data_IF_980869108142
#
_entry.id   IF_980869108142
#
_cell.length_a   1.000
_cell.length_b   1.000
_cell.length_c   1.000
_cell.angle_alpha   90.00
_cell.angle_beta   90.00
_cell.angle_gamma   90.00
#
_symmetry.space_group_name_H-M   'P 1'
#
loop_
_entity.id
_entity.type
_entity.pdbx_description
1 polymer ?
#
# COMPACT_ATOMS: atom_id res chain seq x y z
N UNK A 1 16.05 3.66 8.04
CA UNK A 1 17.66 3.67 8.53
C UNK A 1 18.29 2.92 9.22
N UNK A 2 19.55 3.06 9.69
CA UNK A 2 19.96 1.99 10.39
C UNK A 2 19.31 2.33 11.92
N UNK A 3 18.93 1.34 12.51
CA UNK A 3 18.71 0.61 14.17
C UNK A 3 19.54 0.71 14.64
N UNK A 4 19.68 1.58 15.40
CA UNK A 4 21.04 2.40 17.14
C UNK A 4 20.30 1.52 18.25
N UNK A 5 19.09 2.01 18.34
CA UNK A 5 18.04 1.00 19.99
C UNK A 5 16.86 1.19 19.71
N UNK A 6 16.39 0.57 20.68
CA UNK A 6 14.98 0.21 21.27
C UNK A 6 14.82 0.60 22.80
N UNK A 7 14.24 1.30 22.43
CA UNK A 7 13.82 1.46 24.26
C UNK A 7 12.37 0.87 24.71
N UNK A 8 12.43 0.40 25.31
CA UNK A 8 11.46 -0.27 25.90
C UNK A 8 11.26 -0.24 27.38
N UNK A 9 9.95 0.21 28.09
CA UNK A 9 9.38 -0.11 29.47
C UNK A 9 8.36 -1.30 29.50
N UNK A 10 8.66 -2.15 30.54
CA UNK A 10 8.29 -2.99 31.13
C UNK A 10 7.81 -2.85 32.70
N UNK A 11 6.53 -2.53 32.73
CA UNK A 11 5.61 -2.61 34.48
C UNK A 11 6.18 -3.91 34.83
N UNK A 12 5.91 -4.09 36.46
CA UNK A 12 6.36 -5.19 36.98
C UNK A 12 4.93 -6.25 36.86
N UNK A 13 3.67 -5.52 36.29
CA UNK A 13 2.42 -5.94 36.15
C UNK A 13 2.30 -5.22 34.18
N UNK A 14 2.22 -5.95 33.37
CA UNK A 14 1.71 -5.32 31.93
C UNK A 14 2.62 -5.61 30.46
N UNK A 15 2.43 -5.62 29.81
CA UNK A 15 3.19 -5.60 28.30
C UNK A 15 4.16 -4.92 28.25
N UNK A 16 5.22 -5.20 27.68
CA UNK A 16 6.53 -4.57 27.19
C UNK A 16 5.66 -3.28 26.23
N UNK A 17 6.13 -2.06 26.62
CA UNK A 17 5.85 -1.08 26.10
C UNK A 17 7.02 -0.47 25.45
N UNK A 18 7.13 -0.09 23.86
CA UNK A 18 8.08 1.06 22.95
C UNK A 18 7.73 2.36 23.32
N UNK A 19 9.36 2.90 24.13
CA UNK A 19 8.87 3.98 25.04
C UNK A 19 9.96 4.82 23.71
N UNK A 20 10.99 4.90 23.02
CA UNK A 20 11.61 5.44 21.83
C UNK A 20 12.43 4.66 21.12
N UNK A 21 12.51 4.84 19.56
CA UNK A 21 13.76 4.43 18.70
C UNK A 21 14.64 5.50 18.67
N UNK A 22 15.82 4.77 18.60
CA UNK A 22 16.95 5.59 17.59
C UNK A 22 17.39 4.98 16.88
N UNK A 23 17.29 6.27 15.73
CA UNK A 23 17.56 5.39 14.39
C UNK A 23 18.56 6.28 13.95
N UNK A 24 19.56 6.08 12.58
CA UNK A 24 20.56 6.77 11.94
C UNK A 24 19.97 8.37 11.24
N UNK A 25 20.06 9.27 11.21
CA UNK A 25 19.17 10.02 10.22
C UNK A 25 20.18 10.37 9.08
N UNK A 26 19.36 10.33 8.01
CA UNK A 26 19.18 10.28 6.75
C UNK A 26 19.94 11.80 6.05
N UNK A 27 20.82 12.06 5.94
CA UNK A 27 21.01 14.01 5.64
C UNK A 27 20.49 13.85 3.74
N UNK A 28 19.25 14.71 3.86
CA UNK A 28 19.23 14.65 2.27
C UNK A 28 17.94 13.62 1.74
N UNK A 29 17.85 12.95 2.45
CA UNK A 29 17.00 12.29 1.91
C UNK A 29 15.56 13.02 1.36
N UNK A 30 14.85 12.12 0.02
CA UNK A 30 13.15 13.08 -0.04
C UNK A 30 12.34 12.21 -0.23
N UNK A 31 11.47 12.58 0.49
CA UNK A 31 9.96 11.54 0.67
C UNK A 31 9.32 10.92 -0.39
N UNK A 32 9.00 9.80 -0.61
CA UNK A 32 8.16 8.86 -1.56
C UNK A 32 7.38 9.94 -2.60
N UNK A 33 7.05 10.83 -1.84
CA UNK A 33 5.54 11.57 -3.09
C UNK A 33 6.34 12.56 -3.30
N UNK A 34 7.70 13.23 -3.00
CA UNK A 34 8.13 14.06 -3.91
C UNK A 34 9.15 13.67 -5.48
N UNK A 35 9.67 12.44 -4.36
CA UNK A 35 10.75 11.59 -5.62
C UNK A 35 10.03 10.99 -6.75
N UNK A 36 9.13 10.77 -6.68
CA UNK A 36 8.11 9.46 -7.31
C UNK A 36 7.45 10.49 -8.54
N UNK A 37 6.59 11.55 -7.82
CA UNK A 37 5.86 12.52 -8.68
C UNK A 37 6.62 13.28 -9.79
N UNK A 38 7.89 13.21 -9.10
CA UNK A 38 8.89 14.39 -9.73
C UNK A 38 9.35 13.23 -10.68
N UNK A 39 9.39 12.03 -10.48
CA UNK A 39 10.40 11.21 -11.27
C UNK A 39 9.02 10.45 -12.53
N UNK A 40 7.92 10.76 -12.24
CA UNK A 40 6.41 10.61 -12.75
C UNK A 40 6.38 11.12 -14.19
N UNK A 41 6.72 12.83 -13.49
CA UNK A 41 6.34 13.86 -14.25
C UNK A 41 7.41 14.07 -15.78
N UNK A 42 8.51 13.48 -15.42
CA UNK A 42 9.97 13.63 -16.13
C UNK A 42 9.45 12.23 -17.31
N UNK A 43 9.22 11.21 -16.97
CA UNK A 43 8.91 10.39 -17.27
C UNK A 43 7.91 10.45 -18.61
N UNK A 44 6.64 11.02 -17.99
CA UNK A 44 6.04 11.25 -18.81
C UNK A 44 5.90 12.52 -19.90
N UNK A 45 6.76 13.28 -19.66
CA UNK A 45 7.27 14.77 -20.41
C UNK A 45 8.42 14.26 -21.77
N UNK A 46 9.59 13.31 -21.54
CA UNK A 46 9.97 12.58 -22.04
C UNK A 46 9.86 11.30 -23.33
N UNK A 47 8.93 10.82 -22.70
CA UNK A 47 8.58 9.26 -23.04
C UNK A 47 9.37 8.17 -22.94
N UNK A 48 10.75 8.38 -21.40
CA UNK A 48 11.35 7.79 -21.09
C UNK A 48 10.99 6.60 -19.45
N UNK A 49 11.12 5.76 -20.04
CA UNK A 49 10.64 5.30 -18.51
C UNK A 49 11.21 4.38 -18.07
N UNK A 50 12.98 4.63 -18.53
CA UNK A 50 14.09 3.70 -17.82
C UNK A 50 14.13 4.01 -16.48
N UNK A 51 14.05 5.51 -16.09
CA UNK A 51 14.30 5.64 -14.70
C UNK A 51 13.34 4.68 -13.74
N UNK A 52 11.90 5.21 -14.54
CA UNK A 52 10.82 4.54 -13.84
C UNK A 52 10.95 3.18 -13.43
N UNK A 53 10.96 2.34 -14.60
CA UNK A 53 11.43 0.99 -14.42
C UNK A 53 12.11 0.50 -13.46
N UNK A 54 13.75 0.95 -13.39
CA UNK A 54 14.68 0.94 -12.44
C UNK A 54 14.53 1.19 -11.24
N UNK A 55 13.59 2.33 -10.96
CA UNK A 55 13.75 2.48 -9.38
C UNK A 55 12.66 1.72 -8.96
N UNK A 56 11.43 1.85 -9.49
CA UNK A 56 10.75 0.75 -8.92
C UNK A 56 11.05 -0.72 -8.95
N UNK A 57 11.97 -1.43 -9.61
CA UNK A 57 12.51 -2.29 -10.01
C UNK A 57 12.92 -2.79 -8.61
N UNK A 58 14.05 -1.56 -8.08
CA UNK A 58 14.67 -1.62 -6.66
C UNK A 58 13.92 -1.63 -5.69
N UNK A 59 12.60 -0.70 -5.82
CA UNK A 59 11.55 -0.95 -4.84
C UNK A 59 11.15 -2.14 -4.50
N UNK A 60 10.39 -2.87 -5.65
CA UNK A 60 10.27 -4.16 -5.70
C UNK A 60 10.87 -5.18 -4.87
N UNK A 61 12.36 -4.86 -4.92
CA UNK A 61 13.25 -5.92 -3.77
C UNK A 61 13.17 -5.56 -2.54
N UNK A 62 13.26 -4.71 -2.73
CA UNK A 62 13.60 -3.93 -1.33
C UNK A 62 12.04 -4.43 -0.56
N UNK A 63 10.91 -4.42 -0.98
CA UNK A 63 9.69 -4.71 -0.25
C UNK A 63 9.74 -6.30 0.12
N UNK A 64 10.56 -6.80 -1.03
CA UNK A 64 10.16 -8.58 -1.22
C UNK A 64 11.80 -8.55 0.15
N UNK A 65 12.91 -7.91 -0.03
CA UNK A 65 13.55 -8.14 1.16
C UNK A 65 13.16 -7.56 2.37
N UNK A 66 12.14 -6.83 2.90
CA UNK A 66 11.80 -6.59 3.76
C UNK A 66 10.59 -8.10 4.77
N UNK A 67 9.76 -8.11 3.64
CA UNK A 67 8.84 -9.42 4.14
C UNK A 67 10.00 -10.83 4.21
N UNK A 68 10.97 -11.08 3.41
CA UNK A 68 11.78 -11.96 3.67
C UNK A 68 12.68 -12.21 5.17
N UNK A 69 12.97 -10.64 5.94
CA UNK A 69 13.74 -10.09 6.94
C UNK A 69 12.76 -10.71 8.07
N UNK A 70 10.90 -10.52 7.92
CA UNK A 70 10.08 -10.71 8.38
C UNK A 70 9.74 -12.13 8.68
N UNK A 71 10.10 -13.21 7.78
CA UNK A 71 9.56 -14.71 7.92
C UNK A 71 9.75 -15.44 9.15
N UNK A 72 10.82 -14.65 10.04
CA UNK A 72 10.53 -15.58 10.76
C UNK A 72 9.32 -15.73 12.32
N UNK A 73 8.40 -14.48 11.57
CA UNK A 73 7.53 -14.16 12.22
C UNK A 73 6.29 -14.75 11.63
N UNK A 74 6.37 -15.62 10.70
CA UNK A 74 5.29 -16.56 9.66
C UNK A 74 4.34 -17.51 10.85
N UNK A 75 2.82 -16.73 10.49
CA UNK A 75 1.78 -17.76 10.81
C UNK A 75 1.37 -18.10 9.68
N UNK A 76 0.02 -19.07 10.04
CA UNK A 76 -1.35 -19.02 9.27
C UNK A 76 -2.62 -18.57 9.76
N UNK A 77 -2.94 -18.07 9.19
CA UNK A 77 -4.57 -17.11 9.36
C UNK A 77 -5.64 -18.39 10.04
N UNK A 78 -6.39 -17.40 11.01
CA UNK A 78 -7.48 -18.08 11.42
C UNK A 78 -8.81 -18.33 10.09
N UNK A 79 -9.94 -18.94 10.74
CA UNK A 79 -11.32 -18.44 9.50
C UNK A 79 -11.54 -16.99 10.91
N UNK A 80 -11.03 -16.51 11.91
CA UNK A 80 -11.26 -15.12 12.38
C UNK A 80 -10.46 -14.21 11.94
N UNK A 81 -9.16 -14.33 11.63
CA UNK A 81 -8.44 -13.25 10.76
C UNK A 81 -9.33 -12.73 9.63
N UNK A 82 -9.35 -14.05 8.55
CA UNK A 82 -10.30 -13.84 7.24
C UNK A 82 -11.58 -13.24 7.03
N UNK A 83 -12.47 -13.55 8.59
CA UNK A 83 -13.55 -12.40 8.72
C UNK A 83 -13.12 -11.15 9.35
N UNK A 84 -12.20 -11.21 10.12
CA UNK A 84 -12.26 -9.35 10.58
C UNK A 84 -11.55 -8.95 9.15
N UNK A 85 -11.04 -9.22 8.31
CA UNK A 85 -10.54 -8.23 7.23
C UNK A 85 -11.69 -8.62 6.07
N UNK A 86 -12.50 -9.29 5.77
CA UNK A 86 -13.42 -8.99 5.23
C UNK A 86 -14.95 -7.59 5.80
N UNK A 87 -14.68 -8.14 7.21
CA UNK A 87 -16.15 -7.50 8.17
C UNK A 87 -15.49 -5.56 7.96
N UNK A 88 -13.93 -5.86 8.28
CA UNK A 88 -13.41 -4.24 7.81
C UNK A 88 -13.37 -3.52 6.81
N UNK A 89 -13.34 -4.31 5.84
CA UNK A 89 -13.42 -3.93 4.63
C UNK A 89 -14.72 -3.39 3.95
N UNK A 90 -16.14 -4.18 4.38
CA UNK A 90 -17.28 -3.71 4.23
C UNK A 90 -17.69 -2.53 5.11
N UNK A 91 -17.26 -2.41 6.41
CA UNK A 91 -17.38 -1.09 7.24
C UNK A 91 -16.70 0.14 6.55
N UNK A 92 -15.31 -0.18 5.86
CA UNK A 92 -14.39 0.19 4.81
C UNK A 92 -15.90 1.21 3.89
N UNK A 93 -16.03 0.14 3.11
CA UNK A 93 -16.54 0.24 1.98
C UNK A 93 -18.35 1.63 2.59
N UNK A 94 -18.74 0.70 3.80
CA UNK A 94 -19.92 1.66 4.14
C UNK A 94 -19.75 3.22 4.38
N UNK A 95 -18.43 3.75 5.05
CA UNK A 95 -18.02 4.85 5.91
C UNK A 95 -17.56 5.40 4.18
N UNK A 96 -16.85 4.86 3.11
CA UNK A 96 -16.59 5.27 2.25
C UNK A 96 -17.63 5.83 1.37
N UNK A 97 -18.78 5.21 1.21
CA UNK A 97 -20.59 5.62 0.36
C UNK A 97 -20.52 6.48 0.73
N UNK A 98 -20.66 6.89 2.69
CA UNK A 98 -21.17 7.98 3.35
C UNK A 98 -20.38 9.50 3.35
N UNK A 99 -19.42 9.00 2.71
CA UNK A 99 -18.08 10.31 2.76
C UNK A 99 -17.83 10.78 0.99
N UNK A 100 -18.32 9.88 0.02
CA UNK A 100 -17.68 9.80 -1.23
C UNK A 100 -18.25 11.21 -1.64
N UNK A 101 -17.46 11.39 -2.97
CA UNK A 101 -18.31 12.82 -4.07
C UNK A 101 -19.18 11.89 -4.76
N UNK A 102 -19.72 12.61 -5.65
CA UNK A 102 -21.63 11.96 -6.21
C UNK A 102 -21.18 11.26 -7.00
N UNK A 103 -19.81 11.21 -8.01
CA UNK A 103 -19.84 10.51 -9.11
C UNK A 103 -18.87 8.69 -8.21
N UNK A 104 -18.01 8.80 -7.43
CA UNK A 104 -18.00 7.61 -6.76
C UNK A 104 -19.12 7.28 -6.10
N UNK A 105 -20.00 7.99 -5.46
CA UNK A 105 -20.94 7.21 -4.82
C UNK A 105 -22.15 6.36 -5.92
N UNK A 106 -22.18 7.06 -6.94
CA UNK A 106 -22.98 6.56 -7.92
C UNK A 106 -22.47 5.48 -8.74
N UNK A 107 -20.97 5.30 -8.72
CA UNK A 107 -20.20 4.22 -9.25
C UNK A 107 -19.93 3.53 -8.27
N UNK A 108 -19.79 3.70 -6.97
CA UNK A 108 -20.09 2.11 -5.83
C UNK A 108 -21.61 1.73 -5.71
N UNK A 109 -22.59 2.39 -6.40
CA UNK A 109 -23.72 2.03 -6.11
C UNK A 109 -24.34 0.95 -8.15
N UNK A 110 -23.44 1.42 -8.72
CA UNK A 110 -23.44 0.60 -10.19
C UNK A 110 -22.65 -0.45 -10.04
N UNK A 111 -21.68 -0.58 -9.44
CA UNK A 111 -20.84 -2.20 -9.56
C UNK A 111 -21.40 -2.74 -8.12
N UNK A 112 -22.30 -2.33 -7.04
CA UNK A 112 -22.55 -2.33 -6.12
C UNK A 112 -22.00 -4.28 -5.61
N UNK A 113 -22.43 -4.81 -6.65
CA UNK A 113 -22.65 -6.59 -6.62
C UNK A 113 -21.20 -7.01 -6.95
N UNK A 114 -19.88 -6.38 -7.83
CA UNK A 114 -19.31 -6.48 -8.16
C UNK A 114 -17.83 -6.06 -6.99
N UNK A 115 -18.18 -4.98 -6.54
CA UNK A 115 -17.49 -4.46 -5.13
C UNK A 115 -17.35 -5.33 -4.14
N UNK A 116 -18.79 -5.55 -3.99
CA UNK A 116 -19.31 -7.13 -2.50
C UNK A 116 -18.90 -8.39 -3.24
N UNK A 117 -18.51 -8.66 -3.92
CA UNK A 117 -17.91 -9.91 -3.93
C UNK A 117 -16.60 -10.10 -4.56
N UNK A 118 -16.02 -9.13 -4.49
CA UNK A 118 -14.27 -8.67 -4.57
C UNK A 118 -14.49 -8.46 -2.88
N UNK A 119 -14.90 -7.60 -2.33
CA UNK A 119 -14.42 -7.56 -0.98
C UNK A 119 -15.02 -8.92 0.19
N UNK A 120 -15.85 -9.73 -0.39
CA UNK A 120 -16.18 -10.76 0.17
C UNK A 120 -15.24 -11.65 -0.04
N UNK A 121 -14.26 -12.08 -0.85
CA UNK A 121 -13.13 -12.81 -0.70
C UNK A 121 -11.86 -12.95 -0.29
N UNK A 122 -12.12 -11.25 0.82
CA UNK A 122 -11.49 -11.56 1.84
C UNK A 122 -11.72 -13.04 2.50
N UNK A 123 -12.65 -13.59 2.86
CA UNK A 123 -12.94 -14.63 4.04
C UNK A 123 -12.86 -15.73 3.26
N UNK A 124 -12.10 -15.96 1.79
CA UNK A 124 -11.34 -17.23 1.81
C UNK A 124 -9.89 -17.30 2.24
N UNK A 125 -9.51 -16.04 3.00
CA UNK A 125 -8.01 -15.74 3.33
C UNK A 125 -7.56 -16.54 4.24
N UNK A 126 -7.90 -18.15 4.34
CA UNK A 126 -8.00 -19.03 5.75
C UNK A 126 -6.95 -19.72 5.74
N UNK A 127 -6.16 -20.17 6.53
CA UNK A 127 -4.88 -20.70 6.52
C UNK A 127 -3.66 -20.58 5.29
N UNK A 128 -3.42 -18.80 5.11
CA UNK A 128 -2.83 -18.27 4.29
C UNK A 128 -1.50 -17.92 5.14
N UNK A 129 -0.46 -17.65 4.53
CA UNK A 129 0.80 -16.93 5.29
C UNK A 129 0.79 -15.81 6.29
N UNK A 130 0.32 -15.55 6.96
CA UNK A 130 0.65 -13.90 7.65
C UNK A 130 2.10 -13.88 8.54
N UNK A 131 2.15 -12.43 8.34
CA UNK A 131 3.44 -12.24 9.06
C UNK A 131 3.65 -10.59 10.25
N UNK A 132 4.33 -10.30 10.49
CA UNK A 132 4.18 -8.69 11.31
C UNK A 132 4.84 -7.79 10.01
N UNK A 133 4.04 -7.44 8.77
CA UNK A 133 4.07 -6.52 8.01
C UNK A 133 4.02 -5.29 8.25
N UNK A 134 4.06 -4.71 7.28
CA UNK A 134 4.31 -2.91 7.44
C UNK A 134 2.87 -2.51 8.13
N UNK A 135 1.97 -2.96 7.32
CA UNK A 135 0.68 -2.53 7.75
C UNK A 135 -0.05 -1.16 6.75
N UNK A 136 0.85 -0.27 6.97
CA UNK A 136 0.45 0.94 5.62
C UNK A 136 1.50 0.89 4.44
N UNK A 137 1.86 0.36 4.50
CA UNK A 137 3.46 0.65 2.86
C UNK A 137 2.96 1.32 1.99
N UNK A 138 3.18 2.57 1.62
CA UNK A 138 3.22 3.49 0.65
C UNK A 138 4.44 4.46 0.16
N UNK A 139 4.16 4.98 -0.64
CA UNK A 139 5.47 5.55 -1.52
C UNK A 139 5.64 6.94 -0.22
N UNK A 140 5.26 7.45 0.59
CA UNK A 140 5.30 8.67 1.47
C UNK A 140 6.54 7.53 2.62
N UNK A 141 6.08 6.23 3.10
CA UNK A 141 7.50 5.61 3.94
C UNK A 141 8.78 5.56 3.36
N UNK A 142 8.61 5.85 2.09
CA UNK A 142 10.20 5.61 0.94
C UNK A 142 10.93 6.49 1.16
N UNK A 143 11.48 6.72 1.56
CA UNK A 143 12.83 7.81 1.63
C UNK A 143 13.44 7.56 0.47
N UNK A 144 14.27 8.24 -0.41
CA UNK A 144 15.36 8.11 -1.78
C UNK A 144 17.02 8.79 -0.83
N UNK A 145 17.18 8.24 -0.72
CA UNK A 145 18.73 8.71 -0.78
C UNK A 145 20.07 8.20 -1.40
N UNK A 146 20.78 9.43 -1.92
CA UNK A 146 21.67 8.37 -3.27
C UNK A 146 20.94 7.80 -3.79
N UNK A 147 21.49 6.63 -4.22
CA UNK A 147 21.12 5.26 -4.67
C UNK A 147 20.10 4.28 -4.35
N UNK A 148 20.00 4.35 -3.13
CA UNK A 148 19.11 3.87 -1.70
C UNK A 148 17.08 4.19 -1.53
N UNK A 149 16.74 3.32 -2.01
CA UNK A 149 15.48 3.35 -1.20
C UNK A 149 15.65 2.59 0.68
N UNK A 150 14.68 3.32 1.38
CA UNK A 150 14.54 3.38 2.77
C UNK A 150 13.26 3.22 3.21
N UNK A 151 12.68 1.95 3.80
CA UNK A 151 11.07 2.14 4.07
C UNK A 151 11.38 2.28 5.97
N UNK A 152 10.70 3.43 6.24
CA UNK A 152 10.19 3.96 7.48
C UNK A 152 8.77 3.38 7.72
N UNK A 153 8.38 4.20 9.17
CA UNK A 153 7.54 4.20 10.07
C UNK A 153 6.56 2.45 9.83
N UNK A 154 6.92 1.78 10.76
CA UNK A 154 6.50 0.61 11.10
C UNK A 154 5.34 0.71 12.51
N UNK A 155 5.04 1.98 12.92
CA UNK A 155 3.95 2.13 13.42
C UNK A 155 2.51 1.11 13.26
N UNK A 156 1.99 0.56 12.16
CA UNK A 156 1.35 0.05 11.29
C UNK A 156 -0.10 1.46 10.60
N UNK A 157 -1.16 0.80 10.75
CA UNK A 157 -1.95 2.00 10.35
C UNK A 157 -2.39 2.74 11.45
N UNK A 158 -2.36 3.95 11.71
CA UNK A 158 -3.01 4.80 12.57
C UNK A 158 -4.38 5.17 12.67
N UNK A 159 -5.44 4.59 11.44
CA UNK A 159 -6.59 4.47 11.62
C UNK A 159 -6.87 3.05 12.59
N UNK A 160 -6.13 2.27 12.43
CA UNK A 160 -6.61 1.25 13.94
C UNK A 160 -6.04 1.58 15.21
N UNK A 161 -6.98 0.13 15.81
CA UNK A 161 -7.00 0.64 17.27
C UNK A 161 -5.42 0.28 17.76
N UNK A 162 -4.19 0.55 18.93
CA UNK A 162 -3.17 0.30 18.62
C UNK A 162 -2.89 -1.37 19.41
N UNK A 163 -4.24 -2.23 19.27
CA UNK A 163 -4.21 -3.82 19.54
C UNK A 163 -4.20 -4.32 18.34
N UNK A 164 -4.91 -3.95 17.45
CA UNK A 164 -4.84 -4.22 15.79
C UNK A 164 -4.04 -4.15 15.08
N UNK A 165 -2.94 -2.61 15.21
CA UNK A 165 -2.20 -2.59 14.61
C UNK A 165 -0.66 -3.32 14.13
N UNK A 166 -0.75 -4.17 15.55
CA UNK A 166 -0.07 -5.07 15.70
C UNK A 166 -0.06 -6.60 14.90
N UNK A 167 -1.85 -6.51 14.42
CA UNK A 167 -1.54 -7.92 14.44
C UNK A 167 -1.33 -8.60 13.03
N UNK A 168 -0.74 -9.71 12.98
CA UNK A 168 -0.31 -10.34 11.53
C UNK A 168 -1.28 -10.13 10.61
N UNK A 169 -0.68 -9.70 9.51
CA UNK A 169 -1.50 -9.72 7.88
C UNK A 169 -0.45 -10.39 6.82
N UNK A 170 -1.30 -10.72 5.68
CA UNK A 170 -1.02 -10.77 4.39
C UNK A 170 0.28 -10.04 4.12
N UNK A 171 1.11 -10.62 3.78
CA UNK A 171 2.10 -9.37 2.46
C UNK A 171 1.42 -8.67 1.56
N UNK A 172 0.64 -9.38 1.18
CA UNK A 172 -0.54 -8.77 -0.17
C UNK A 172 -1.19 -7.43 0.50
N UNK A 173 -1.16 -7.34 1.79
CA UNK A 173 -2.07 -5.93 2.18
C UNK A 173 -0.26 -5.12 1.91
N UNK A 174 1.02 -4.70 2.39
CA UNK A 174 2.49 -4.26 1.79
C UNK A 174 2.21 -4.12 0.45
N UNK A 175 2.09 -4.81 -0.19
CA UNK A 175 1.92 -5.09 -1.74
C UNK A 175 0.54 -4.45 -2.24
N UNK A 176 -0.53 -4.33 -2.23
CA UNK A 176 -1.40 -3.79 -2.27
C UNK A 176 -1.45 -2.21 -2.42
N UNK A 177 -1.12 -1.92 -0.81
CA UNK A 177 -0.58 -0.69 -0.34
C UNK A 177 0.70 0.26 -1.42
N UNK A 178 1.45 -0.39 -1.87
CA UNK A 178 2.74 0.42 -2.36
C UNK A 178 2.68 0.36 -3.97
N UNK A 179 1.71 -0.64 -4.47
CA UNK A 179 0.98 -0.25 -5.95
C UNK A 179 -0.25 0.15 -6.24
N UNK A 180 -0.76 0.76 -5.21
CA UNK A 180 -2.31 1.47 -5.06
C UNK A 180 -0.85 2.53 -5.22
N UNK A 181 -0.29 2.80 -4.30
CA UNK A 181 0.53 4.42 -3.94
C UNK A 181 0.89 4.62 -5.12
N UNK A 182 1.37 3.87 -5.87
CA UNK A 182 1.91 4.39 -7.16
C UNK A 182 0.70 4.82 -8.41
N UNK A 183 -0.27 4.23 -7.90
CA UNK A 183 -1.21 4.99 -9.29
C UNK A 183 -1.94 6.19 -8.61
N UNK A 184 -1.58 6.20 -7.55
CA UNK A 184 -1.81 7.79 -6.42
C UNK A 184 -1.13 8.30 -7.06
N UNK A 185 0.41 8.07 -7.55
CA UNK A 185 1.61 8.93 -7.63
C UNK A 185 1.18 9.63 -9.00
N UNK A 186 1.04 8.40 -9.97
CA UNK A 186 0.68 9.06 -11.50
C UNK A 186 -0.56 10.21 -10.97
N UNK A 187 -1.59 10.30 -10.86
CA UNK A 187 -3.29 10.98 -10.51
C UNK A 187 -2.29 12.77 -9.98
N UNK A 188 -1.45 12.10 -8.87
CA UNK A 188 -1.21 13.31 -8.32
C UNK A 188 0.01 14.00 -9.35
N UNK A 189 0.66 13.51 -10.28
CA UNK A 189 1.94 13.69 -11.22
C UNK A 189 1.15 14.26 -12.35
N UNK A 190 -0.05 13.83 -12.84
CA UNK A 190 -0.87 14.56 -13.84
C UNK A 190 -1.54 16.23 -13.57
N UNK A 191 -1.87 16.37 -11.90
CA UNK A 191 -2.19 17.08 -11.40
C UNK A 191 -1.33 18.10 -11.10
N UNK A 192 -0.11 17.67 -10.63
CA UNK A 192 0.71 18.94 -9.63
C UNK A 192 1.74 19.31 -11.53
N UNK A 193 2.05 18.43 -12.99
CA UNK A 193 3.23 18.74 -14.11
C UNK A 193 1.78 19.61 -14.82
N UNK A 194 0.51 19.08 -14.61
CA UNK A 194 0.17 19.99 -15.36
C UNK A 194 -0.15 18.87 -17.25
N UNK A 195 -0.71 17.60 -16.93
CA UNK A 195 -0.34 16.95 -18.00
C UNK A 195 -1.81 16.47 -18.04
N UNK A 196 -1.95 15.69 -19.21
CA UNK A 196 -3.15 15.11 -19.18
C UNK A 196 -3.15 13.43 -18.84
N UNK A 197 -3.66 12.69 -17.82
CA UNK A 197 -3.84 12.01 -17.55
C UNK A 197 -3.36 10.87 -18.18
N UNK A 198 -4.11 10.96 -19.67
CA UNK A 198 -3.72 9.62 -20.91
C UNK A 198 -2.37 9.96 -20.82
N UNK A 199 -1.25 10.21 -20.59
CA UNK A 199 0.34 10.56 -20.66
C UNK A 199 0.61 9.90 -19.52
N UNK A 200 0.35 9.22 -18.29
CA UNK A 200 0.42 9.11 -16.87
C UNK A 200 0.03 7.48 -17.37
N UNK A 201 -0.75 7.14 -17.89
CA UNK A 201 -1.12 5.70 -17.95
C UNK A 201 0.10 4.72 -18.17
N UNK A 202 0.98 4.91 -19.09
CA UNK A 202 1.64 3.99 -19.30
C UNK A 202 2.92 4.31 -18.45
N UNK A 203 3.13 5.13 -17.90
CA UNK A 203 4.03 5.34 -16.55
C UNK A 203 3.74 4.57 -15.43
N UNK A 204 2.30 5.00 -15.12
CA UNK A 204 1.41 3.77 -13.91
C UNK A 204 1.62 2.42 -14.04
N UNK A 205 1.52 2.07 -15.34
CA UNK A 205 1.40 0.61 -16.02
C UNK A 205 3.10 -0.01 -15.50
N UNK A 206 3.78 1.17 -16.58
CA UNK A 206 5.31 0.27 -16.20
C UNK A 206 5.30 0.15 -14.77
N UNK A 207 5.52 1.25 -14.21
CA UNK A 207 5.70 1.47 -12.36
C UNK A 207 5.36 0.55 -11.72
N UNK A 208 3.92 -0.29 -11.64
CA UNK A 208 3.59 -1.44 -11.00
C UNK A 208 4.13 -2.56 -11.70
N UNK A 209 4.02 -2.97 -12.80
CA UNK A 209 4.63 -4.24 -13.67
C UNK A 209 5.87 -4.35 -12.92
N UNK A 210 6.80 -3.10 -13.04
CA UNK A 210 8.69 -3.28 -12.71
C UNK A 210 8.51 -3.62 -11.48
N UNK A 211 7.64 -3.20 -10.08
CA UNK A 211 7.46 -3.40 -8.97
C UNK A 211 7.44 -5.03 -8.61
N UNK A 212 6.04 -5.18 -8.95
CA UNK A 212 5.49 -6.21 -8.92
C UNK A 212 6.04 -8.00 -9.35
N UNK A 213 7.09 -6.95 -10.83
CA UNK A 213 7.83 -8.50 -10.96
C UNK A 213 9.27 -8.59 -10.05
N UNK A 214 9.40 -7.52 -10.06
CA UNK A 214 10.91 -7.49 -8.82
C UNK A 214 10.70 -7.99 -7.69
N UNK A 215 9.41 -7.74 -7.33
CA UNK A 215 9.05 -8.42 -6.02
C UNK A 215 8.68 -9.66 -5.94
N UNK A 216 7.71 -10.68 -7.10
CA UNK A 216 7.70 -11.97 -7.26
C UNK A 216 9.29 -12.68 -7.43
N UNK A 217 10.28 -11.62 -8.17
CA UNK A 217 11.37 -12.63 -8.95
C UNK A 217 12.38 -12.75 -7.14
N UNK A 218 11.84 -11.53 -6.27
CA UNK A 218 12.96 -11.38 -5.56
C UNK A 218 12.50 -12.52 -4.38
N UNK A 219 11.53 -12.44 -3.77
CA UNK A 219 10.68 -13.09 -3.06
C UNK A 219 10.76 -14.65 -3.71
N UNK A 220 10.87 -15.33 -4.70
CA UNK A 220 11.47 -17.05 -5.29
C UNK A 220 12.84 -17.00 -5.09
N UNK A 221 13.80 -15.57 -4.88
CA UNK A 221 15.14 -15.75 -5.02
C UNK A 221 15.25 -16.50 -3.69
N UNK A 222 14.71 -15.42 -3.05
CA UNK A 222 15.11 -15.83 -1.39
C UNK A 222 14.62 -16.99 -0.71
N UNK A 223 13.49 -17.49 -1.30
CA UNK A 223 12.78 -18.73 -0.95
C UNK A 223 11.21 -18.76 -0.29
N UNK A 224 10.88 -17.45 -0.59
CA UNK A 224 9.27 -17.03 -0.07
C UNK A 224 8.27 -16.88 -0.73
N UNK A 225 8.78 -17.47 -1.67
CA UNK A 225 7.67 -17.16 -3.09
C UNK A 225 6.01 -17.39 -2.60
N UNK A 226 5.86 -18.29 -1.27
CA UNK A 226 4.59 -18.71 -0.68
C UNK A 226 4.08 -17.61 -0.11
N UNK A 227 4.57 -16.23 0.61
CA UNK A 227 4.09 -15.32 1.16
C UNK A 227 3.25 -14.40 0.27
N UNK A 228 3.44 -14.51 -1.35
CA UNK A 228 2.58 -14.12 -2.44
C UNK A 228 1.03 -14.53 -2.61
N UNK A 229 0.17 -13.97 -2.50
CA UNK A 229 -1.36 -13.95 -2.26
C UNK A 229 -1.73 -13.48 -3.45
N UNK A 230 -1.82 -13.92 -4.53
CA UNK A 230 -2.64 -12.96 -5.86
C UNK A 230 -3.83 -12.32 -5.77
N UNK A 231 -4.63 -13.66 -5.40
CA UNK A 231 -6.05 -13.66 -5.14
C UNK A 231 -6.61 -12.50 -4.04
N UNK A 232 -5.45 -11.83 -3.37
CA UNK A 232 -5.78 -11.19 -2.62
C UNK A 232 -5.95 -9.83 -2.76
N UNK A 233 -5.03 -9.44 -3.51
CA UNK A 233 -4.48 -8.40 -4.43
C UNK A 233 -5.53 -6.95 -4.64
N UNK A 234 -6.75 -7.20 -5.81
CA UNK A 234 -7.89 -6.78 -6.29
C UNK A 234 -8.75 -6.65 -4.66
N UNK A 235 -8.94 -7.58 -3.82
CA UNK A 235 -10.06 -6.97 -2.29
C UNK A 235 -8.91 -5.43 -1.92
N UNK A 236 -7.86 -6.09 -1.28
CA UNK A 236 -6.92 -5.19 -1.12
C UNK A 236 -6.42 -4.17 -1.30
N UNK A 237 -6.63 -4.09 -2.78
CA UNK A 237 -6.25 -2.15 -3.68
C UNK A 237 -7.22 -1.45 -3.54
N UNK A 238 -8.65 -2.39 -3.21
CA UNK A 238 -10.18 -1.90 -3.23
C UNK A 238 -10.33 -1.04 -1.68
N UNK A 239 -9.51 -1.81 -1.01
CA UNK A 239 -10.08 -1.46 0.16
C UNK A 239 -8.82 -0.40 0.33
N UNK A 240 -7.51 -0.12 -0.26
CA UNK A 240 -7.03 1.22 0.29
C UNK A 240 -7.88 2.15 -0.38
N UNK A 241 -8.27 2.27 -1.60
CA UNK A 241 -8.82 3.64 -2.58
C UNK A 241 -10.36 3.74 -1.28
N UNK A 242 -10.99 2.68 -1.08
CA UNK A 242 -11.78 2.94 0.20
C UNK A 242 -11.27 4.17 1.23
N UNK A 243 -10.11 3.37 1.52
CA UNK A 243 -9.82 3.80 2.77
C UNK A 243 -9.38 5.58 2.81
N UNK A 244 -8.81 5.56 1.29
CA UNK A 244 -8.57 7.14 1.14
C UNK A 244 -9.73 8.18 0.83
N UNK A 245 -10.82 7.45 0.34
CA UNK A 245 -12.05 8.23 0.17
C UNK A 245 -12.58 8.48 1.88
N UNK A 246 -12.41 7.96 2.80
CA UNK A 246 -12.74 8.10 3.91
C UNK A 246 -11.51 8.86 4.88
N UNK A 247 -10.18 8.53 4.14
CA UNK A 247 -9.59 9.55 5.02
C UNK A 247 -9.82 11.12 4.09
N UNK A 248 -9.88 10.81 2.89
CA UNK A 248 -10.16 12.70 1.87
C UNK A 248 -11.59 13.08 3.14
N UNK A 249 -12.54 12.09 2.99
CA UNK A 249 -13.65 12.80 3.76
C UNK A 249 -13.79 13.25 5.06
N UNK A 250 -12.37 12.55 5.60
CA UNK A 250 -12.58 12.83 7.42
C UNK A 250 -11.83 13.81 7.77
N UNK A 251 -10.67 14.19 7.01
CA UNK A 251 -9.53 14.55 7.48
C UNK A 251 -8.81 15.67 6.41
N UNK A 252 -9.07 15.73 5.07
CA UNK A 252 -8.13 16.08 4.41
C UNK A 252 -8.92 16.52 2.80
N UNK A 253 -10.35 17.05 2.67
CA UNK A 253 -11.17 17.51 1.66
C UNK A 253 -10.63 17.37 0.59
N UNK A 254 -9.11 18.34 0.19
CA UNK A 254 -8.56 18.46 -0.96
C UNK A 254 -7.88 17.59 -1.43
N UNK A 255 -8.16 16.24 -0.77
CA UNK A 255 -7.12 15.32 -1.24
C UNK A 255 -8.57 14.08 -2.71
N UNK A 256 -9.47 14.46 -2.21
CA UNK A 256 -10.58 13.30 -2.56
C UNK A 256 -9.97 13.30 -4.32
N UNK A 257 -9.46 14.23 -4.96
CA UNK A 257 -9.30 14.36 -6.17
C UNK A 257 -8.41 13.18 -6.53
N UNK A 258 -7.94 12.71 -5.67
CA UNK A 258 -7.04 11.03 -5.62
C UNK A 258 -8.01 10.30 -5.83
N UNK A 259 -8.89 9.32 -4.84
CA UNK A 259 -9.48 8.45 -5.16
C UNK A 259 -10.71 8.79 -5.97
N UNK A 260 -11.14 9.94 -6.35
CA UNK A 260 -11.98 9.96 -7.35
C UNK A 260 -11.73 9.69 -8.86
N UNK A 261 -10.22 9.91 -9.18
CA UNK A 261 -9.75 9.42 -10.05
C UNK A 261 -9.39 7.94 -10.51
N UNK A 262 -8.76 7.37 -8.89
CA UNK A 262 -8.58 6.07 -8.71
C UNK A 262 -9.76 5.29 -8.84
N UNK A 263 -11.02 5.54 -8.16
CA UNK A 263 -11.77 4.51 -8.03
C UNK A 263 -12.27 3.39 -9.58
N UNK A 264 -12.89 4.36 -10.62
CA UNK A 264 -12.86 3.82 -12.01
C UNK A 264 -11.96 3.34 -12.28
N UNK A 265 -10.59 3.53 -12.67
CA UNK A 265 -9.82 2.85 -12.93
C UNK A 265 -9.77 1.66 -12.47
N UNK A 266 -9.74 1.70 -10.79
CA UNK A 266 -9.47 0.33 -10.24
C UNK A 266 -10.55 -0.80 -10.53
N UNK A 267 -11.87 -0.78 -10.58
CA UNK A 267 -13.03 -1.38 -10.73
C UNK A 267 -13.44 -1.98 -12.25
N UNK A 268 -12.56 -0.88 -13.41
CA UNK A 268 -12.53 -1.16 -14.06
C UNK A 268 -11.17 -2.89 -14.71
N UNK A 269 -10.18 -2.47 -13.47
CA UNK A 269 -9.54 -3.95 -13.26
C UNK A 269 -9.75 -5.11 -13.08
N UNK A 270 -10.48 -4.68 -12.09
CA UNK A 270 -11.16 -5.45 -11.69
C UNK A 270 -12.13 -6.53 -12.40
N UNK A 271 -13.29 -5.68 -13.30
CA UNK A 271 -14.42 -6.28 -13.89
C UNK A 271 -13.97 -7.65 -15.50
N UNK A 272 -12.69 -7.13 -15.37
CA UNK A 272 -12.21 -7.94 -16.79
C UNK A 272 -11.34 -9.39 -16.15
#
# INVERSE_FOLDING_TARGET
PAPWAVLTWAPGEGPETLVATVTGYLPGAVDGWTWAKDMFIAAARTGDLTAVTATCDTLGAVVADLHAALAATVVRSTPADARRWRDNAFTTLSEARALAGPANAALLTEHADAVAATLESLADLVDVPILDAHGDLHVGQVLRTDDRLVITDFDGNPVLAPAERVLPVPAAVDLAGILQSLSHVAIVAARRGELDPVTLAPVDEAARAALRNAYLGRLAQTGHADLHIDTALPALRLQQVLREIVYAGRHLPRWMYVPDAALPALINETSS
#
